data_IF_260069028536
#
_entry.id   IF_260069028536
#
_cell.length_a   1.000
_cell.length_b   1.000
_cell.length_c   1.000
_cell.angle_alpha   90.00
_cell.angle_beta   90.00
_cell.angle_gamma   90.00
#
_symmetry.space_group_name_H-M   'P 1'
#
loop_
_entity.id
_entity.type
_entity.pdbx_description
1 polymer ?
#
# COMPACT_ATOMS: atom_id res chain seq x y z
N UNK A 1 -9.51 14.42 21.55
CA UNK A 1 -8.94 13.35 21.20
C UNK A 1 -10.22 12.33 20.80
N UNK A 2 -10.88 12.74 21.08
CA UNK A 2 -13.01 12.14 20.22
C UNK A 2 -12.78 12.90 19.12
N UNK A 3 -12.30 13.99 18.67
CA UNK A 3 -12.42 15.28 17.49
C UNK A 3 -11.52 14.27 16.46
N UNK A 4 -10.75 13.61 16.53
CA UNK A 4 -9.99 13.16 15.38
C UNK A 4 -10.45 11.66 15.10
N UNK A 5 -11.33 11.01 15.56
CA UNK A 5 -11.71 9.17 15.36
C UNK A 5 -12.89 9.54 14.08
N UNK A 6 -13.84 11.17 13.13
CA UNK A 6 -14.93 11.41 12.75
C UNK A 6 -13.93 12.33 11.51
N UNK A 7 -13.03 12.40 11.40
CA UNK A 7 -12.37 13.32 10.42
C UNK A 7 -12.69 12.75 8.75
N UNK A 8 -13.77 11.75 8.77
CA UNK A 8 -13.92 11.28 7.45
C UNK A 8 -15.48 11.34 7.22
N UNK A 9 -16.32 12.03 7.72
CA UNK A 9 -17.67 12.41 8.02
C UNK A 9 -17.47 14.35 8.16
N UNK A 10 -18.05 14.87 7.16
CA UNK A 10 -17.53 16.61 7.49
C UNK A 10 -18.48 17.05 8.04
N UNK A 11 -19.93 16.72 7.96
CA UNK A 11 -20.50 17.25 8.94
C UNK A 11 -20.35 16.68 9.99
N UNK A 12 -19.81 16.34 10.71
CA UNK A 12 -19.58 15.66 12.17
C UNK A 12 -18.63 16.99 12.74
N UNK A 13 -17.88 17.97 11.96
CA UNK A 13 -17.20 18.96 12.25
C UNK A 13 -18.34 20.10 12.91
N UNK A 14 -19.43 20.23 12.00
CA UNK A 14 -20.56 21.05 12.57
C UNK A 14 -20.68 20.42 13.95
N UNK A 15 -21.19 19.55 13.80
CA UNK A 15 -21.97 18.82 15.35
C UNK A 15 -20.65 19.12 16.32
N UNK A 16 -19.50 18.80 15.95
CA UNK A 16 -18.12 19.55 17.22
C UNK A 16 -18.00 20.76 17.23
N UNK A 17 -18.10 21.96 16.54
CA UNK A 17 -18.52 23.50 16.51
C UNK A 17 -19.62 23.60 17.21
N UNK A 18 -20.74 22.75 16.76
CA UNK A 18 -22.21 23.24 17.94
C UNK A 18 -21.89 22.35 19.60
N UNK A 19 -21.56 21.42 19.88
CA UNK A 19 -21.09 21.01 20.95
C UNK A 19 -19.94 22.43 21.54
N UNK A 20 -18.40 22.85 21.17
CA UNK A 20 -17.83 23.61 21.40
C UNK A 20 -18.47 24.69 21.83
N UNK A 21 -19.59 25.39 20.89
CA UNK A 21 -20.73 26.69 21.35
C UNK A 21 -21.57 26.78 22.49
N UNK A 22 -22.24 25.01 22.31
CA UNK A 22 -22.99 24.93 23.78
C UNK A 22 -21.94 24.70 25.28
N UNK A 23 -20.70 24.38 25.40
CA UNK A 23 -19.93 24.11 26.02
C UNK A 23 -19.76 25.62 26.56
N UNK A 24 -18.86 26.57 25.63
CA UNK A 24 -18.76 27.80 25.87
C UNK A 24 -19.75 28.63 26.45
N UNK A 25 -21.25 28.79 25.78
CA UNK A 25 -22.56 29.36 26.29
C UNK A 25 -22.64 28.82 27.40
N UNK A 26 -22.65 27.24 28.17
CA UNK A 26 -22.35 27.27 29.77
C UNK A 26 -21.99 27.82 30.13
N UNK A 27 -20.58 27.69 29.80
CA UNK A 27 -19.75 28.36 31.32
C UNK A 27 -19.67 29.91 31.11
N UNK A 28 -19.74 30.44 29.91
CA UNK A 28 -19.99 32.01 29.84
C UNK A 28 -21.37 32.37 30.87
N UNK A 29 -22.62 31.89 30.98
CA UNK A 29 -23.88 32.00 31.57
C UNK A 29 -23.39 31.52 32.74
N UNK A 30 -22.47 30.27 33.64
CA UNK A 30 -21.99 29.80 35.13
C UNK A 30 -21.15 31.23 35.49
N UNK A 31 -20.22 31.34 34.81
CA UNK A 31 -19.51 32.99 35.42
C UNK A 31 -20.32 34.08 35.78
N UNK A 32 -21.65 34.01 34.66
CA UNK A 32 -22.11 35.35 34.84
C UNK A 32 -23.51 35.36 36.13
N UNK A 33 -23.62 33.91 36.29
CA UNK A 33 -24.11 33.63 37.94
C UNK A 33 -23.27 34.25 39.07
N UNK A 34 -22.48 33.30 39.08
CA UNK A 34 -21.42 33.58 40.16
C UNK A 34 -21.04 34.90 40.27
N UNK A 35 -20.77 35.30 39.57
CA UNK A 35 -20.74 37.65 39.35
C UNK A 35 -22.33 38.12 39.58
N UNK A 36 -23.49 37.74 39.84
CA UNK A 36 -24.81 38.24 39.95
C UNK A 36 -25.26 39.49 39.31
N UNK A 37 -24.89 39.10 37.97
CA UNK A 37 -24.85 39.78 36.54
C UNK A 37 -26.53 39.45 36.05
N UNK A 38 -27.26 39.10 36.62
CA UNK A 38 -28.80 38.19 36.16
C UNK A 38 -29.55 39.26 35.55
N UNK A 39 -29.69 40.80 36.16
CA UNK A 39 -30.46 41.51 35.78
C UNK A 39 -30.60 42.16 34.26
N UNK A 40 -29.24 42.05 33.88
CA UNK A 40 -29.27 43.07 32.54
C UNK A 40 -29.34 41.55 31.27
N UNK A 41 -30.33 41.03 30.66
CA UNK A 41 -30.23 40.07 29.46
C UNK A 41 -29.94 40.86 28.67
N UNK A 42 -29.30 41.27 28.01
CA UNK A 42 -29.08 42.31 26.78
C UNK A 42 -27.56 41.22 26.10
N UNK A 43 -27.43 40.00 26.35
CA UNK A 43 -25.84 39.27 26.22
C UNK A 43 -25.86 38.76 24.68
N UNK A 44 -26.76 38.65 23.66
CA UNK A 44 -27.16 38.54 22.33
C UNK A 44 -25.57 38.70 21.26
N UNK A 45 -24.95 39.46 21.31
CA UNK A 45 -23.96 39.77 20.96
C UNK A 45 -23.11 38.89 21.29
N UNK A 46 -22.98 38.84 22.80
CA UNK A 46 -21.73 37.83 23.09
C UNK A 46 -21.62 36.45 23.20
N UNK A 47 -23.16 36.26 22.70
CA UNK A 47 -23.92 34.54 22.47
C UNK A 47 -23.77 34.54 20.87
N UNK A 48 -23.92 35.71 19.92
CA UNK A 48 -23.60 35.59 18.68
C UNK A 48 -21.91 35.12 18.31
N UNK A 49 -21.06 36.29 19.09
CA UNK A 49 -19.54 36.24 19.21
C UNK A 49 -18.74 34.74 19.29
N UNK A 50 -19.89 33.47 20.53
CA UNK A 50 -19.23 32.49 21.45
C UNK A 50 -19.78 31.55 19.74
N UNK A 51 -21.07 31.98 19.13
CA UNK A 51 -21.42 31.44 18.02
C UNK A 51 -20.57 31.23 16.65
N UNK A 52 -20.03 32.54 16.39
CA UNK A 52 -19.52 32.68 15.14
C UNK A 52 -18.03 32.24 15.67
N UNK A 53 -17.72 32.37 16.38
CA UNK A 53 -16.20 31.28 17.12
C UNK A 53 -15.99 30.61 17.05
N UNK A 54 -17.15 29.85 17.68
CA UNK A 54 -17.32 28.35 17.58
C UNK A 54 -17.41 27.24 16.07
N UNK A 55 -18.09 28.37 15.11
CA UNK A 55 -18.06 27.79 13.89
C UNK A 55 -17.01 27.82 13.13
N UNK A 56 -16.12 29.40 13.59
CA UNK A 56 -14.93 29.77 12.83
C UNK A 56 -13.80 28.55 13.33
N UNK A 57 -14.01 27.51 14.22
CA UNK A 57 -13.16 26.39 14.51
C UNK A 57 -12.96 25.61 13.38
N UNK A 58 -13.90 25.44 12.36
CA UNK A 58 -14.15 24.62 11.27
C UNK A 58 -13.84 25.05 9.86
N UNK A 59 -13.29 26.49 10.18
CA UNK A 59 -12.18 27.01 9.22
C UNK A 59 -10.80 26.53 9.55
N UNK A 60 -10.38 25.91 10.59
CA UNK A 60 -9.00 25.22 10.66
C UNK A 60 -9.23 24.00 10.26
N UNK A 61 -9.96 23.32 9.90
CA UNK A 61 -9.77 21.96 8.82
C UNK A 61 -9.75 22.43 7.20
N UNK A 62 -10.00 23.12 6.93
CA UNK A 62 -8.70 23.54 5.28
C UNK A 62 -7.47 24.25 5.73
N UNK A 63 -7.15 24.53 6.80
CA UNK A 63 -5.92 25.29 7.56
C UNK A 63 -5.46 24.00 7.84
N UNK A 64 -5.45 22.57 8.08
CA UNK A 64 -4.72 21.25 8.31
C UNK A 64 -4.47 20.87 6.97
N UNK A 65 -5.53 20.67 5.88
CA UNK A 65 -5.01 20.02 4.55
C UNK A 65 -4.24 21.10 4.40
N UNK A 66 -4.00 22.44 4.46
CA UNK A 66 -3.42 23.50 3.73
C UNK A 66 -1.68 22.84 4.37
N UNK A 67 -1.70 22.77 5.64
CA UNK A 67 -0.21 22.17 6.40
C UNK A 67 0.26 21.07 6.19
N UNK A 68 -1.10 19.63 5.74
CA UNK A 68 -0.66 18.38 5.33
C UNK A 68 0.42 18.57 3.95
N UNK A 69 -0.54 19.49 2.90
CA UNK A 69 0.24 19.74 1.95
C UNK A 69 1.51 20.60 1.57
N UNK A 70 1.88 21.44 2.77
CA UNK A 70 3.10 22.20 2.86
C UNK A 70 4.02 21.56 3.36
N UNK A 71 3.78 20.52 4.93
CA UNK A 71 4.73 19.72 4.91
C UNK A 71 4.82 18.22 4.80
N UNK A 72 4.03 17.96 3.68
CA UNK A 72 4.07 16.83 3.14
C UNK A 72 3.78 15.50 4.59
N UNK A 73 2.63 15.96 5.10
CA UNK A 73 1.93 15.20 6.49
C UNK A 73 1.33 14.28 5.61
N UNK A 74 1.48 13.00 6.04
CA UNK A 74 0.33 12.05 5.70
C UNK A 74 -1.07 11.85 6.61
N UNK A 75 -2.06 12.15 6.74
CA UNK A 75 -3.07 12.24 7.44
C UNK A 75 -4.00 10.80 6.49
N UNK A 76 -4.54 10.37 7.26
CA UNK A 76 -5.42 9.01 7.46
C UNK A 76 -6.47 9.42 5.79
N UNK A 77 -6.88 10.25 5.65
CA UNK A 77 -7.77 10.60 4.54
C UNK A 77 -6.82 11.24 3.32
N UNK A 78 -5.48 11.59 2.87
CA UNK A 78 -4.93 11.43 2.33
C UNK A 78 -4.46 10.07 1.52
N UNK A 79 -3.94 9.40 2.74
CA UNK A 79 -4.08 7.73 2.19
C UNK A 79 -4.77 7.53 1.37
N UNK A 80 -6.51 7.37 1.97
CA UNK A 80 -7.46 7.27 1.37
C UNK A 80 -8.18 8.06 0.01
N UNK A 81 -7.44 9.07 -0.35
CA UNK A 81 -7.46 9.50 -1.43
C UNK A 81 -6.63 9.12 -2.21
N UNK A 82 -5.60 8.49 -2.08
CA UNK A 82 -4.50 8.37 -2.75
C UNK A 82 -5.35 6.86 -3.36
N UNK A 83 -5.59 5.90 -2.11
CA UNK A 83 -6.08 4.73 -2.96
C UNK A 83 -7.31 5.20 -3.87
N UNK A 84 -8.01 5.95 -4.17
CA UNK A 84 -8.99 6.11 -5.19
C UNK A 84 -8.33 5.80 -6.55
N UNK A 85 -8.57 4.79 -7.20
CA UNK A 85 -7.93 4.17 -8.71
C UNK A 85 -8.52 5.34 -9.22
N UNK A 86 -9.42 5.96 -9.36
CA UNK A 86 -9.75 7.23 -10.70
C UNK A 86 -8.66 8.37 -10.55
N UNK A 87 -7.38 8.28 -9.69
CA UNK A 87 -6.30 9.47 -10.08
C UNK A 87 -5.99 9.30 -10.93
N UNK A 88 -5.32 10.39 -11.52
CA UNK A 88 -4.64 10.07 -12.81
C UNK A 88 -3.19 9.49 -13.05
N UNK A 89 -2.72 9.55 -11.92
CA UNK A 89 -1.60 8.55 -11.79
C UNK A 89 -1.74 7.05 -12.11
N UNK A 90 -2.48 6.70 -11.23
CA UNK A 90 -3.34 5.51 -11.47
C UNK A 90 -4.21 4.92 -12.34
N UNK A 91 -4.44 6.07 -12.61
CA UNK A 91 -5.48 5.81 -14.36
C UNK A 91 -4.12 5.51 -15.56
N UNK A 92 -3.56 6.28 -15.84
CA UNK A 92 -2.26 6.41 -16.21
C UNK A 92 -1.73 4.98 -16.23
N UNK A 93 -1.21 4.16 -14.83
CA UNK A 93 -1.28 3.06 -14.90
C UNK A 93 -1.85 2.00 -15.57
N UNK A 94 -3.05 1.85 -15.20
CA UNK A 94 -4.25 1.28 -15.66
C UNK A 94 -4.18 0.71 -17.28
N UNK A 95 -4.06 2.20 -18.30
CA UNK A 95 -3.74 2.03 -19.35
C UNK A 95 -2.47 1.62 -19.80
N UNK A 96 -1.83 2.28 -19.50
CA UNK A 96 -0.26 1.84 -19.96
C UNK A 96 0.08 0.28 -19.60
N UNK A 97 0.24 0.36 -18.09
CA UNK A 97 0.27 -1.43 -17.71
C UNK A 97 -0.48 -1.99 -17.04
N UNK A 98 -2.02 -2.51 -17.97
CA UNK A 98 -2.90 -2.83 -17.00
C UNK A 98 -2.70 -3.95 -15.93
N UNK A 99 -1.46 -4.93 -16.87
CA UNK A 99 -1.28 -6.17 -16.22
C UNK A 99 -0.69 -5.91 -14.27
N UNK A 100 0.11 -5.11 -14.37
CA UNK A 100 0.72 -4.56 -13.16
C UNK A 100 -0.49 -3.65 -12.48
N UNK A 101 -1.65 -3.00 -12.67
CA UNK A 101 -2.13 -2.70 -12.77
C UNK A 101 -3.37 -3.19 -11.73
N UNK A 102 -3.35 -4.65 -12.05
CA UNK A 102 -4.18 -5.58 -11.74
C UNK A 102 -3.58 -6.01 -10.69
N UNK A 103 -2.02 -6.60 -10.79
CA UNK A 103 -1.31 -6.88 -9.71
C UNK A 103 -1.04 -6.15 -8.43
N UNK A 104 -0.85 -4.97 -8.52
CA UNK A 104 -0.87 -4.02 -7.81
C UNK A 104 -2.23 -3.82 -6.49
N UNK A 105 -3.50 -4.71 -7.52
CA UNK A 105 -4.70 -4.36 -6.90
C UNK A 105 -4.66 -5.77 -5.63
N UNK A 106 -4.22 -6.76 -6.64
CA UNK A 106 -4.28 -7.90 -5.55
C UNK A 106 -2.99 -7.49 -4.37
N UNK A 107 -1.75 -7.56 -4.43
CA UNK A 107 -0.90 -6.90 -3.55
C UNK A 107 -1.60 -5.82 -2.36
N UNK A 108 -2.28 -4.89 -3.04
CA UNK A 108 -3.20 -4.55 -2.32
C UNK A 108 -4.23 -5.10 -1.09
N UNK A 109 -4.85 -5.73 -1.53
CA UNK A 109 -5.77 -6.79 -1.01
C UNK A 109 -4.95 -7.87 0.44
N UNK A 110 -3.91 -8.74 -0.45
CA UNK A 110 -3.08 -9.32 0.74
C UNK A 110 -2.43 -8.03 2.20
N UNK A 111 -1.93 -7.21 1.26
CA UNK A 111 -1.13 -6.02 2.33
C UNK A 111 -2.08 -5.94 3.24
N UNK A 112 -3.70 -5.44 2.98
CA UNK A 112 -4.24 -5.14 3.70
C UNK A 112 -5.06 -6.35 5.07
N UNK A 113 -5.22 -7.47 4.39
CA UNK A 113 -5.43 -8.88 5.31
C UNK A 113 -4.33 -8.78 6.45
N UNK A 114 -3.09 -8.83 5.81
CA UNK A 114 -1.89 -8.71 6.77
C UNK A 114 -1.58 -7.68 7.95
N UNK A 115 -2.03 -6.47 7.24
CA UNK A 115 -1.72 -5.22 8.12
C UNK A 115 -2.71 -5.29 9.32
N UNK A 116 -4.06 -5.40 8.89
CA UNK A 116 -4.80 -5.69 9.83
C UNK A 116 -4.42 -7.04 11.00
N UNK A 117 -4.48 -7.59 11.02
CA UNK A 117 -4.21 -8.95 11.82
C UNK A 117 -3.13 -8.65 12.66
N UNK A 118 -1.77 -7.32 12.48
CA UNK A 118 -1.06 -6.88 13.56
C UNK A 118 -0.80 -6.04 13.84
N UNK A 119 -2.34 -4.64 13.75
CA UNK A 119 -2.27 -3.35 14.27
C UNK A 119 -1.72 -2.54 13.22
N UNK A 120 -0.84 -3.07 11.76
CA UNK A 120 -0.14 -2.00 11.27
C UNK A 120 -1.57 -0.89 10.83
N UNK A 121 -0.85 0.56 9.92
CA UNK A 121 -1.04 1.10 9.33
C UNK A 121 -1.97 0.73 7.87
N UNK A 122 -3.10 0.23 7.89
CA UNK A 122 -3.99 -0.14 6.79
C UNK A 122 -3.75 0.82 5.75
N UNK A 123 -4.05 1.57 5.96
CA UNK A 123 -4.22 2.84 4.91
C UNK A 123 -2.81 2.75 4.11
N UNK A 124 -2.22 2.90 5.10
CA UNK A 124 -0.76 2.98 4.29
C UNK A 124 -0.11 1.96 2.89
N UNK A 125 -0.45 0.92 3.78
CA UNK A 125 -0.12 0.04 2.89
C UNK A 125 -1.01 -0.26 1.63
N UNK A 126 -1.88 -0.23 2.19
CA UNK A 126 -2.96 -0.04 0.80
C UNK A 126 -2.34 1.23 -0.77
N UNK A 127 -2.13 2.21 0.31
CA UNK A 127 -1.48 3.20 -0.76
C UNK A 127 -0.14 2.71 -1.53
N UNK A 128 0.43 2.45 -0.33
CA UNK A 128 1.85 2.07 -1.07
C UNK A 128 1.89 0.71 -1.83
N UNK A 129 1.09 -0.23 -1.89
CA UNK A 129 0.66 -1.42 -3.05
C UNK A 129 -0.30 -0.53 -3.74
N UNK A 130 -0.74 0.05 -4.05
CA UNK A 130 -1.29 0.65 -5.67
C UNK A 130 0.25 1.46 -6.23
N UNK A 131 0.82 1.86 -5.52
CA UNK A 131 1.56 2.71 -6.33
C UNK A 131 3.63 2.20 -6.19
N UNK A 132 3.93 1.33 -5.76
CA UNK A 132 5.07 0.50 -5.92
C UNK A 132 5.52 0.65 -6.95
N UNK A 133 4.77 -0.27 -8.02
CA UNK A 133 5.61 -0.36 -8.98
C UNK A 133 4.62 0.26 -10.50
N UNK A 134 4.41 1.84 -10.43
CA UNK A 134 4.40 2.89 -11.12
C UNK A 134 5.03 2.29 -12.15
N UNK A 135 6.36 2.71 -11.65
CA UNK A 135 8.08 2.64 -12.63
C UNK A 135 8.05 1.48 -14.18
N UNK A 136 7.10 0.90 -13.67
CA UNK A 136 6.96 -0.58 -14.87
C UNK A 136 6.20 0.41 -15.88
N UNK A 137 5.31 1.55 -16.02
CA UNK A 137 4.52 2.26 -16.94
C UNK A 137 5.68 2.81 -18.23
N UNK A 138 7.17 2.54 -17.88
CA UNK A 138 8.18 3.44 -18.71
C UNK A 138 8.24 2.53 -19.73
N UNK A 139 8.58 1.20 -19.36
CA UNK A 139 8.55 -0.13 -19.68
C UNK A 139 7.90 -0.95 -19.89
N UNK A 140 6.53 -0.94 -20.01
CA UNK A 140 5.77 -2.21 -19.86
C UNK A 140 5.73 -3.83 -19.81
N UNK A 141 6.36 -3.85 -21.24
CA UNK A 141 6.61 -5.02 -22.22
C UNK A 141 8.02 -5.56 -21.28
N UNK A 142 8.76 -4.97 -20.75
CA UNK A 142 9.58 -5.70 -19.70
C UNK A 142 9.17 -6.37 -18.41
N UNK A 143 7.61 -6.40 -18.16
CA UNK A 143 7.02 -7.19 -17.26
C UNK A 143 6.18 -8.30 -17.79
N UNK A 144 6.40 -9.50 -17.49
CA UNK A 144 5.77 -10.74 -17.64
C UNK A 144 3.97 -10.27 -17.70
N UNK A 145 3.60 -9.64 -16.39
CA UNK A 145 2.47 -9.25 -16.29
C UNK A 145 1.64 -8.63 -17.65
N UNK A 146 2.60 -7.73 -18.33
CA UNK A 146 2.10 -6.76 -19.19
C UNK A 146 2.46 -7.62 -20.43
N UNK A 147 2.94 -8.26 -20.53
CA UNK A 147 3.60 -8.58 -22.40
C UNK A 147 2.55 -9.30 -23.09
N UNK A 148 2.78 -8.74 -24.30
CA UNK A 148 1.61 -9.08 -25.41
C UNK A 148 1.81 -10.33 -25.91
N UNK A 149 0.90 -11.08 -26.16
CA UNK A 149 0.97 -12.67 -26.82
C UNK A 149 2.08 -12.81 -28.33
N UNK A 150 3.11 -13.24 -27.84
CA UNK A 150 4.39 -13.48 -29.22
C UNK A 150 5.00 -12.30 -29.01
N UNK A 151 5.74 -11.73 -28.12
CA UNK A 151 6.17 -10.90 -27.87
C UNK A 151 7.31 -11.08 -26.21
N UNK A 152 8.30 -11.53 -26.97
CA UNK A 152 8.80 -11.48 -25.91
C UNK A 152 10.80 -10.87 -25.45
N UNK A 153 10.05 -9.58 -24.21
CA UNK A 153 11.27 -8.94 -24.72
C UNK A 153 12.32 -9.22 -24.30
N UNK A 154 12.81 -10.11 -23.56
CA UNK A 154 13.77 -10.77 -22.39
C UNK A 154 14.75 -11.71 -23.54
N UNK A 155 13.65 -12.26 -25.11
CA UNK A 155 14.53 -12.64 -25.83
C UNK A 155 15.37 -11.80 -26.85
N UNK A 156 16.57 -12.52 -26.68
CA UNK A 156 17.73 -11.99 -27.47
C UNK A 156 18.48 -11.35 -26.39
N UNK A 157 18.32 -10.72 -25.40
CA UNK A 157 19.15 -10.13 -24.33
C UNK A 157 19.92 -11.14 -23.65
N UNK A 158 21.12 -10.04 -22.81
CA UNK A 158 22.01 -10.85 -21.89
C UNK A 158 21.24 -11.03 -20.61
N UNK A 159 21.33 -12.15 -19.54
CA UNK A 159 21.04 -11.66 -18.53
C UNK A 159 21.04 -10.45 -17.84
N UNK A 160 22.25 -10.01 -18.02
CA UNK A 160 22.91 -8.59 -17.46
C UNK A 160 21.80 -7.72 -18.33
N UNK A 161 21.63 -7.49 -19.07
CA UNK A 161 20.81 -6.18 -19.83
C UNK A 161 19.29 -6.50 -19.26
N UNK A 162 18.85 -7.93 -19.16
CA UNK A 162 17.29 -7.83 -18.61
C UNK A 162 17.38 -7.53 -17.16
N UNK A 163 18.67 -8.06 -15.94
CA UNK A 163 18.41 -7.15 -15.12
C UNK A 163 18.47 -6.01 -14.73
N UNK A 164 19.36 -5.42 -15.62
CA UNK A 164 19.02 -3.64 -15.72
C UNK A 164 17.96 -3.41 -16.14
N UNK A 165 16.65 -3.69 -17.04
CA UNK A 165 16.07 -2.97 -17.43
C UNK A 165 14.98 -3.68 -16.56
N UNK A 166 14.51 -4.36 -15.45
CA UNK A 166 13.79 -4.90 -14.50
C UNK A 166 13.80 -4.30 -13.55
N UNK A 167 15.49 -4.22 -12.85
CA UNK A 167 16.11 -2.97 -11.46
C UNK A 167 15.33 -1.94 -11.80
N UNK A 168 15.36 -0.97 -13.17
CA UNK A 168 15.01 0.14 -13.59
C UNK A 168 13.57 0.93 -13.23
N UNK A 169 12.74 -0.38 -12.68
CA UNK A 169 11.64 0.33 -12.09
C UNK A 169 11.66 0.98 -11.07
N UNK A 170 12.73 0.37 -10.42
CA UNK A 170 12.57 1.18 -8.97
C UNK A 170 12.82 2.99 -8.95
N UNK A 171 14.01 2.95 -9.93
CA UNK A 171 14.12 5.12 -9.90
C UNK A 171 13.10 5.55 -10.96
N UNK A 172 12.48 4.42 -11.74
CA UNK A 172 11.67 5.37 -12.65
C UNK A 172 10.29 5.65 -11.70
N UNK A 173 10.17 4.67 -11.15
CA UNK A 173 8.63 4.87 -9.90
C UNK A 173 9.44 5.61 -9.43
N UNK A 174 10.41 6.30 -8.84
CA UNK A 174 10.75 7.12 -7.88
C UNK A 174 10.70 8.69 -8.72
N UNK A 175 10.96 8.36 -9.73
CA UNK A 175 10.86 9.64 -10.47
C UNK A 175 9.26 10.28 -11.03
N UNK A 176 8.45 9.17 -11.51
CA UNK A 176 7.17 9.36 -11.33
C UNK A 176 6.36 9.89 -10.03
N UNK A 177 6.92 8.99 -9.23
CA UNK A 177 6.19 9.68 -7.80
C UNK A 177 6.90 11.20 -7.24
N UNK A 178 7.77 11.46 -7.56
CA UNK A 178 7.97 13.08 -7.39
C UNK A 178 7.18 14.13 -8.29
N UNK A 179 7.76 13.56 -9.91
CA UNK A 179 6.86 14.14 -10.68
C UNK A 179 5.12 14.54 -10.60
N UNK A 180 4.34 13.44 -9.77
CA UNK A 180 3.06 13.53 -9.18
C UNK A 180 2.45 13.89 -8.12
N UNK A 181 3.69 14.84 -7.48
CA UNK A 181 3.87 14.71 -5.62
C UNK A 181 3.48 13.99 -4.78
N UNK A 182 4.33 12.76 -4.62
CA UNK A 182 3.67 11.39 -3.92
C UNK A 182 4.05 11.70 -2.39
N UNK A 183 3.53 11.55 -1.29
CA UNK A 183 4.02 11.47 -0.01
C UNK A 183 5.49 10.31 0.27
N UNK A 184 6.35 11.47 0.81
CA UNK A 184 7.54 10.53 1.61
C UNK A 184 7.29 9.22 1.52
N UNK A 185 6.21 8.89 2.68
CA UNK A 185 6.23 7.67 2.86
C UNK A 185 5.64 6.75 2.38
N UNK A 186 5.03 7.47 0.66
CA UNK A 186 4.07 6.33 -0.10
C UNK A 186 5.23 5.78 -0.98
N UNK A 187 6.33 7.00 -1.15
CA UNK A 187 7.83 6.68 -2.28
C UNK A 187 8.40 5.85 -1.74
N UNK A 188 8.42 5.95 -0.52
CA UNK A 188 9.56 4.97 0.00
C UNK A 188 8.96 3.46 -0.37
N UNK A 189 8.01 2.91 -0.24
CA UNK A 189 7.30 1.11 -0.54
C UNK A 189 7.93 1.34 -1.98
N UNK A 190 8.15 1.78 -3.06
CA UNK A 190 8.44 1.84 -4.13
C UNK A 190 10.07 1.88 -4.08
N UNK A 191 10.65 2.30 -3.05
CA UNK A 191 12.29 1.79 -2.58
C UNK A 191 12.33 0.82 -2.01
N UNK A 192 11.28 0.19 -1.20
CA UNK A 192 11.92 -0.39 -0.32
C UNK A 192 11.02 -2.12 -0.97
N UNK A 193 10.47 -2.44 -1.56
CA UNK A 193 9.24 -3.44 -2.00
C UNK A 193 10.27 -4.26 -2.36
N UNK A 194 11.10 -4.34 -2.95
CA UNK A 194 11.89 -5.69 -2.74
C UNK A 194 13.50 -5.63 -2.36
N UNK A 195 13.81 -4.79 -1.13
CA UNK A 195 14.88 -3.85 -0.48
C UNK A 195 16.37 -4.28 -1.46
N UNK A 196 17.26 -4.92 -1.01
CA UNK A 196 18.44 -5.39 -1.53
C UNK A 196 18.53 -7.12 -2.70
N UNK A 197 17.48 -7.55 -2.92
CA UNK A 197 17.52 -8.77 -3.38
C UNK A 197 18.00 -8.36 -4.62
N UNK A 198 18.27 -10.14 -5.66
CA UNK A 198 18.52 -9.93 -6.65
C UNK A 198 17.49 -10.27 -7.93
N UNK A 199 17.53 -10.03 -8.76
CA UNK A 199 16.64 -10.61 -9.90
C UNK A 199 17.22 -12.36 -10.44
N UNK A 200 16.17 -13.21 -9.54
CA UNK A 200 16.77 -14.27 -9.37
C UNK A 200 17.24 -15.35 -10.43
N UNK A 201 16.30 -15.08 -11.26
CA UNK A 201 15.91 -15.80 -12.56
C UNK A 201 16.90 -15.12 -13.07
N UNK A 202 17.24 -14.08 -13.11
CA UNK A 202 18.90 -13.83 -14.56
C UNK A 202 19.69 -14.40 -14.44
N UNK A 203 20.21 -13.58 -12.75
CA UNK A 203 21.21 -14.27 -12.00
C UNK A 203 21.49 -15.61 -12.20
N UNK A 204 20.66 -16.78 -11.87
CA UNK A 204 21.10 -17.84 -12.03
C UNK A 204 21.17 -18.22 -13.24
N UNK A 205 20.97 -17.51 -14.37
CA UNK A 205 20.54 -17.78 -15.53
C UNK A 205 22.26 -17.32 -16.46
N UNK A 206 22.68 -16.05 -15.79
CA UNK A 206 24.05 -15.88 -15.75
C UNK A 206 24.82 -16.61 -15.08
N UNK A 207 25.08 -17.00 -13.75
CA UNK A 207 26.00 -18.35 -12.97
C UNK A 207 25.89 -19.47 -13.82
N UNK A 208 24.71 -20.10 -14.28
CA UNK A 208 24.78 -21.42 -15.38
C UNK A 208 25.44 -21.28 -16.17
N UNK A 209 25.61 -20.19 -17.23
CA UNK A 209 26.39 -19.93 -18.41
C UNK A 209 27.75 -19.57 -18.14
N UNK A 210 28.19 -20.13 -17.07
CA UNK A 210 30.29 -19.55 -16.45
C UNK A 210 29.93 -18.11 -16.27
N UNK A 211 29.30 -17.59 -15.62
CA UNK A 211 29.13 -16.00 -15.09
C UNK A 211 29.83 -15.89 -13.79
N UNK A 212 30.61 -14.66 -13.70
CA UNK A 212 31.33 -14.75 -12.34
C UNK A 212 30.98 -13.99 -11.37
N UNK A 213 30.56 -14.80 -10.17
CA UNK A 213 30.08 -14.12 -9.35
C UNK A 213 30.30 -13.02 -8.59
N UNK A 214 31.53 -12.91 -8.98
CA UNK A 214 32.02 -11.15 -8.64
C UNK A 214 31.52 -10.02 -9.06
N UNK A 215 30.38 -10.61 -10.33
CA UNK A 215 30.15 -9.01 -10.96
C UNK A 215 28.54 -9.29 -10.81
N UNK A 216 27.97 -10.10 -9.69
CA UNK A 216 26.60 -9.51 -9.25
C UNK A 216 25.94 -8.28 -9.22
N UNK A 217 26.42 -7.66 -8.93
CA UNK A 217 25.76 -6.16 -8.82
C UNK A 217 25.01 -5.84 -9.58
N UNK A 218 24.84 -6.11 -10.72
CA UNK A 218 23.96 -5.71 -11.81
C UNK A 218 22.33 -6.35 -11.67
N UNK A 219 22.42 -7.99 -10.64
CA UNK A 219 21.38 -8.15 -10.83
C UNK A 219 20.84 -7.88 -9.88
N UNK A 220 21.33 -6.85 -8.41
CA UNK A 220 20.48 -6.81 -7.46
C UNK A 220 19.83 -4.86 -7.53
N UNK A 221 18.67 -5.38 -6.71
CA UNK A 221 18.03 -4.07 -6.46
C UNK A 221 18.73 -3.02 -5.75
N UNK A 222 19.08 -1.70 -6.00
CA UNK A 222 19.38 -0.51 -5.22
C UNK A 222 18.67 0.34 -4.31
N UNK A 223 17.86 -0.27 -3.97
CA UNK A 223 16.86 -0.22 -3.07
C UNK A 223 17.20 0.19 -1.65
N UNK A 224 16.64 0.09 -0.61
CA UNK A 224 16.69 0.18 0.73
C UNK A 224 15.79 -1.14 1.51
N UNK A 225 16.68 -1.48 2.43
CA UNK A 225 15.92 -2.79 3.18
C UNK A 225 14.28 -2.25 3.88
N UNK A 226 13.13 -2.33 3.50
CA UNK A 226 12.19 -2.09 4.53
C UNK A 226 12.64 -2.16 5.86
N UNK A 227 12.16 -0.90 6.60
CA UNK A 227 12.42 -0.22 8.09
C UNK A 227 11.24 -0.37 9.16
N UNK A 228 9.85 -0.73 8.68
CA UNK A 228 9.10 -0.56 8.94
C UNK A 228 8.10 -1.59 8.65
N UNK A 229 6.95 -2.20 9.51
CA UNK A 229 5.89 -3.23 9.49
C UNK A 229 5.51 -3.44 8.13
N UNK A 230 5.16 -2.38 7.79
CA UNK A 230 4.17 -1.89 6.50
C UNK A 230 5.22 -2.07 5.66
N UNK A 231 6.23 -1.67 5.14
CA UNK A 231 7.35 -2.44 4.09
C UNK A 231 7.60 -3.47 3.75
N UNK A 232 7.47 -4.42 5.28
CA UNK A 232 8.05 -6.27 5.31
C UNK A 232 6.72 -6.60 4.84
N UNK A 233 5.52 -5.92 5.40
CA UNK A 233 4.19 -6.59 4.88
C UNK A 233 3.88 -6.22 3.28
N UNK A 234 4.65 -5.36 2.78
CA UNK A 234 4.30 -4.93 1.43
C UNK A 234 5.27 -6.31 0.56
N UNK A 235 6.60 -6.19 0.77
CA UNK A 235 7.60 -7.20 0.32
C UNK A 235 7.15 -8.71 0.09
N UNK A 236 6.74 -8.98 1.43
CA UNK A 236 6.04 -10.32 1.17
C UNK A 236 4.98 -10.42 0.05
N UNK A 237 3.88 -9.66 0.60
CA UNK A 237 2.86 -9.44 -0.35
C UNK A 237 3.02 -9.49 -1.92
N UNK A 238 4.31 -8.52 -2.37
CA UNK A 238 4.44 -8.40 -3.47
C UNK A 238 4.99 -9.73 -4.16
N UNK A 239 5.74 -10.26 -3.34
CA UNK A 239 6.77 -11.58 -3.64
C UNK A 239 5.89 -12.72 -3.71
N UNK A 240 5.23 -12.92 -2.81
CA UNK A 240 3.95 -14.26 -2.94
C UNK A 240 2.83 -13.95 -4.16
N UNK A 241 2.80 -13.04 -4.37
CA UNK A 241 1.23 -12.73 -5.47
C UNK A 241 2.14 -13.13 -6.82
N UNK A 242 3.44 -12.75 -7.11
CA UNK A 242 4.47 -13.58 -8.20
C UNK A 242 4.74 -14.97 -8.29
N UNK A 243 5.14 -15.04 -7.16
CA UNK A 243 5.41 -16.56 -6.89
C UNK A 243 4.24 -17.20 -7.09
N UNK A 244 2.81 -17.31 -5.69
CA UNK A 244 1.92 -18.10 -6.37
C UNK A 244 1.91 -18.45 -7.87
N UNK A 245 1.71 -17.56 -8.67
CA UNK A 245 1.03 -17.83 -10.35
C UNK A 245 2.00 -18.97 -10.88
N UNK A 246 3.30 -19.33 -10.41
CA UNK A 246 3.91 -20.68 -10.79
C UNK A 246 3.78 -21.75 -10.30
N UNK A 247 2.68 -21.65 -9.18
CA UNK A 247 2.60 -22.99 -8.13
C UNK A 247 2.33 -23.89 -9.34
N UNK A 248 2.70 -25.62 -9.19
CA UNK A 248 1.76 -26.50 -10.18
C UNK A 248 0.44 -26.80 -9.17
N UNK A 249 0.19 -26.95 -8.03
CA UNK A 249 -1.02 -26.60 -7.63
C UNK A 249 -1.69 -26.17 -6.63
N UNK A 250 -2.11 -25.80 -5.67
CA UNK A 250 -2.80 -24.82 -5.08
C UNK A 250 -3.39 -25.70 -3.61
N UNK A 251 -2.76 -26.71 -3.21
CA UNK A 251 -3.28 -27.15 -2.14
C UNK A 251 -2.46 -26.51 -0.82
N UNK A 252 -3.30 -26.99 0.23
CA UNK A 252 -3.16 -25.99 1.81
C UNK A 252 -1.54 -26.23 2.00
N UNK A 253 -1.10 -27.68 1.74
CA UNK A 253 0.84 -27.76 1.71
C UNK A 253 1.47 -27.15 0.80
N UNK A 254 0.51 -26.92 -0.37
CA UNK A 254 1.84 -26.60 -1.28
C UNK A 254 1.77 -24.80 -0.88
N UNK A 255 1.01 -24.34 -0.54
CA UNK A 255 0.78 -22.78 -0.55
C UNK A 255 1.53 -22.33 1.17
N UNK A 256 1.29 -23.43 1.98
CA UNK A 256 2.41 -22.94 3.44
C UNK A 256 3.75 -23.09 2.82
N UNK A 257 4.23 -24.30 2.20
CA UNK A 257 5.59 -24.44 1.83
C UNK A 257 5.94 -23.25 1.16
N UNK A 258 5.33 -22.94 0.04
CA UNK A 258 5.47 -21.42 -0.24
C UNK A 258 5.79 -19.93 0.30
N UNK A 259 4.93 -20.28 0.91
CA UNK A 259 4.70 -18.76 2.33
C UNK A 259 5.86 -18.78 3.09
N UNK A 260 6.56 -20.28 3.44
CA UNK A 260 7.67 -20.74 4.32
C UNK A 260 8.41 -20.56 4.09
N UNK A 261 9.05 -20.84 2.65
CA UNK A 261 10.05 -20.56 1.78
C UNK A 261 10.34 -19.29 1.72
N UNK A 262 9.17 -18.47 1.25
CA UNK A 262 9.62 -16.87 0.82
C UNK A 262 10.01 -15.93 1.84
N UNK A 263 9.12 -16.38 2.83
CA UNK A 263 9.28 -15.53 4.63
C UNK A 263 10.86 -15.91 5.03
N UNK A 264 11.66 -17.30 5.11
CA UNK A 264 12.68 -17.55 5.48
C UNK A 264 13.73 -16.99 4.58
N UNK A 265 13.43 -17.18 2.97
CA UNK A 265 14.60 -16.18 1.94
C UNK A 265 14.57 -15.26 2.24
N UNK A 266 13.49 -13.95 2.46
CA UNK A 266 13.99 -12.81 3.00
C UNK A 266 14.54 -12.53 4.38
N UNK A 267 14.35 -13.44 5.59
CA UNK A 267 14.77 -13.54 6.56
C UNK A 267 16.75 -13.64 6.55
N UNK A 268 16.78 -14.94 5.60
CA UNK A 268 17.87 -15.32 5.75
C UNK A 268 19.01 -14.85 4.78
N UNK A 269 18.44 -13.37 4.02
CA UNK A 269 19.24 -12.50 2.87
C UNK A 269 19.28 -11.04 3.59
N UNK A 270 18.37 -11.17 5.50
CA UNK A 270 18.90 -9.60 5.98
C UNK A 270 17.79 -8.65 5.53
N UNK A 271 16.61 -8.97 5.01
CA UNK A 271 15.69 -7.97 4.47
C UNK A 271 14.88 -7.45 5.59
N UNK A 272 15.03 -8.06 6.77
CA UNK A 272 13.92 -7.74 7.59
C UNK A 272 15.01 -6.98 9.20
N UNK A 273 16.06 -6.76 8.81
CA UNK A 273 16.93 -6.34 9.92
C UNK A 273 16.81 -5.46 10.84
N UNK A 274 16.47 -4.16 9.49
CA UNK A 274 16.09 -2.49 9.99
C UNK A 274 14.89 -2.59 10.52
N UNK A 275 14.10 -3.53 10.12
CA UNK A 275 12.47 -3.20 10.80
C UNK A 275 12.31 -3.74 12.00
N UNK A 276 11.33 -2.65 12.81
CA UNK A 276 10.80 -2.93 14.29
C UNK A 276 9.75 -4.02 13.61
N UNK A 277 9.41 -4.94 13.90
CA UNK A 277 8.68 -6.23 13.52
C UNK A 277 8.92 -7.50 14.45
N UNK A 278 8.26 -7.87 15.00
CA UNK A 278 8.74 -9.17 15.67
C UNK A 278 8.24 -10.25 15.13
N UNK A 279 9.18 -11.38 15.77
CA UNK A 279 8.96 -12.71 15.18
C UNK A 279 7.29 -13.45 15.25
N UNK A 280 6.53 -12.70 16.11
CA UNK A 280 5.41 -13.26 16.53
C UNK A 280 4.15 -12.38 15.51
N UNK A 281 4.42 -11.30 15.20
CA UNK A 281 3.99 -11.10 14.19
C UNK A 281 4.22 -11.10 12.76
N UNK A 282 5.32 -11.85 12.28
CA UNK A 282 5.71 -12.77 11.19
C UNK A 282 4.74 -13.76 11.21
N UNK A 283 4.82 -14.36 12.15
CA UNK A 283 3.96 -15.61 11.85
C UNK A 283 2.28 -15.48 12.00
N UNK A 284 1.81 -14.84 12.32
CA UNK A 284 0.85 -13.99 12.66
C UNK A 284 0.47 -13.68 11.01
N UNK A 285 1.26 -12.91 10.41
CA UNK A 285 1.44 -12.57 8.89
C UNK A 285 1.51 -13.78 7.78
N UNK A 286 2.31 -14.50 8.16
CA UNK A 286 2.64 -15.70 7.27
C UNK A 286 1.05 -16.78 7.38
N UNK A 287 0.37 -16.62 8.50
CA UNK A 287 -0.63 -17.45 8.47
C UNK A 287 -1.97 -16.69 8.18
N UNK A 288 -2.28 -15.76 7.73
CA UNK A 288 -2.90 -14.99 7.26
C UNK A 288 -3.01 -14.97 5.61
N UNK A 289 -1.58 -14.93 5.13
CA UNK A 289 -1.34 -14.82 3.61
C UNK A 289 -1.23 -16.30 3.16
N UNK A 290 -1.47 -17.21 4.04
CA UNK A 290 -1.45 -18.37 3.58
C UNK A 290 -2.71 -19.11 3.23
N UNK A 291 -3.94 -18.46 4.24
CA UNK A 291 -5.24 -18.12 4.66
C UNK A 291 -5.90 -17.74 3.21
N UNK A 292 -5.16 -16.24 2.86
CA UNK A 292 -5.80 -15.91 2.01
C UNK A 292 -5.95 -16.07 0.83
N UNK A 293 -4.05 -16.65 0.31
CA UNK A 293 -3.72 -17.50 -1.17
C UNK A 293 -4.52 -18.78 -1.16
N UNK A 294 -5.13 -19.24 0.07
CA UNK A 294 -6.14 -20.63 0.08
C UNK A 294 -7.25 -19.71 -0.83
N UNK A 295 -7.83 -18.79 -0.38
CA UNK A 295 -9.43 -18.94 -0.46
C UNK A 295 -9.33 -18.18 -2.03
N UNK A 296 -8.27 -17.35 -2.37
CA UNK A 296 -8.26 -16.95 -3.53
C UNK A 296 -8.21 -17.69 -4.99
N UNK A 297 -7.28 -19.25 -4.14
CA UNK A 297 -6.82 -20.50 -5.65
C UNK A 297 -8.11 -21.65 -5.12
N UNK A 298 -8.71 -21.28 -4.18
CA UNK A 298 -9.79 -22.43 -4.08
C UNK A 298 -11.17 -22.34 -4.86
N UNK A 299 -10.91 -21.23 -5.06
CA UNK A 299 -12.28 -20.66 -5.76
C UNK A 299 -12.58 -20.88 -7.31
N UNK A 300 -11.00 -21.37 -7.94
CA UNK A 300 -10.66 -21.36 -8.92
C UNK A 300 -10.57 -22.89 -9.38
N UNK A 301 -11.51 -23.69 -8.39
CA UNK A 301 -11.34 -25.47 -8.73
C UNK A 301 -12.26 -25.38 -10.18
N UNK A 302 -10.94 -26.61 -10.56
CA UNK A 302 -11.60 -26.54 -12.30
C UNK A 302 -13.41 -26.95 -12.19
N UNK A 303 -14.06 -27.13 -12.96
CA UNK A 303 -15.47 -27.92 -13.46
C UNK A 303 -15.48 -29.23 -14.24
N UNK A 304 -15.58 -30.77 -13.50
CA UNK A 304 -15.47 -32.03 -13.97
C UNK A 304 -15.96 -31.63 -15.56
N UNK A 305 -15.18 -31.35 -17.05
CA UNK A 305 -15.53 -31.64 -18.37
C UNK A 305 -16.47 -33.08 -17.87
N UNK A 306 -17.69 -33.01 -18.51
CA UNK A 306 -18.56 -33.89 -18.58
C UNK A 306 -17.86 -34.85 -19.95
N UNK A 307 -17.11 -36.10 -19.33
CA UNK A 307 -16.94 -37.24 -20.40
C UNK A 307 -18.75 -37.47 -21.24
N UNK A 308 -18.34 -37.00 -22.63
CA UNK A 308 -19.26 -37.43 -23.50
C UNK A 308 -19.06 -38.59 -23.88
N UNK A 309 -19.95 -39.60 -23.58
CA UNK A 309 -20.24 -41.28 -24.35
C UNK A 309 -21.20 -41.13 -25.37
N UNK A 310 -20.22 -40.54 -26.82
CA UNK A 310 -21.07 -41.18 -27.81
C UNK A 310 -21.18 -42.30 -27.45
N UNK A 311 -22.35 -43.11 -27.30
CA UNK A 311 -22.78 -44.29 -28.22
C UNK A 311 -23.47 -44.10 -29.41
N UNK A 312 -22.35 -44.23 -30.23
CA UNK A 312 -22.69 -44.66 -31.89
C UNK A 312 -23.02 -46.46 -31.63
N UNK A 313 -25.05 -45.99 -32.03
CA UNK A 313 -25.12 -47.48 -32.82
C UNK A 313 -25.54 -46.63 -34.24
#
# INVERSE_FOLDING_TARGET
>A
IYAFMYFNKGWQQFIMAFCVFVATTVTYFAFKLIDGEIREFNDYQTVLFLFLGAMMSVAGYPLIYLFERIFMLVSNSRLIELCDTNNKLLRELAHKAPGTFQHSLQVMNFADAAARSIDANVQLVRAGALYHDIGKMNNPQCFIENETPGVKYHEGLSPEESARDITRHVPDGVALAEKYGLPGVVKDFIVTHHGTTSTGYFYNRYLNAGGDPSKADVFFYKGRKPSTKEQIIMMLCDTLEAASRTLKDYSAQSISDLVERIVRSKMDDGQFEDADISLKEINVVKNVLKEYLQQVYHARVVYPKRRVQVHRA
#
